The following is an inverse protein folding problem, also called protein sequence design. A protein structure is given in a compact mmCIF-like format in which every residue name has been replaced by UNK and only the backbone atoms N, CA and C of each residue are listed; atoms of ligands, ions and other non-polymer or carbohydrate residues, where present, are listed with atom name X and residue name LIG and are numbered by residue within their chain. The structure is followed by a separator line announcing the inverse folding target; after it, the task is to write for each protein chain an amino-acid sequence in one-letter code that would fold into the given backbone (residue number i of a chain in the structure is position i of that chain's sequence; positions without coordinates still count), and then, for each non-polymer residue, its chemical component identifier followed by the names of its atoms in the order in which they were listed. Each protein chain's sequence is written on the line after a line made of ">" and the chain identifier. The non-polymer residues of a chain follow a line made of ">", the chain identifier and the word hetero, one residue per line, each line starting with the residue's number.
data_IF_611519364227
#
_entry.id   IF_611519364227
#
_cell.length_a   1.000
_cell.length_b   1.000
_cell.length_c   1.000
_cell.angle_alpha   90.00
_cell.angle_beta   90.00
_cell.angle_gamma   90.00
#
_symmetry.space_group_name_H-M   'P 1'
#
loop_
_entity.id
_entity.type
_entity.pdbx_description
1 polymer ?
#
# COMPACT_ATOMS: atom_id res chain seq x y z
N UNK A 1 13.78 -11.51 7.91
CA UNK A 1 13.60 -12.56 7.31
C UNK A 1 14.00 -14.53 7.97
N UNK A 2 15.07 -13.93 8.69
CA UNK A 2 15.50 -15.36 8.77
C UNK A 2 15.35 -15.68 10.22
N UNK A 3 15.34 -14.71 11.31
CA UNK A 3 14.61 -14.60 12.47
C UNK A 3 13.74 -15.43 12.59
N UNK A 4 12.41 -15.03 11.71
CA UNK A 4 11.20 -15.21 11.48
C UNK A 4 11.05 -16.84 11.09
N UNK A 5 11.68 -17.05 10.02
CA UNK A 5 12.07 -18.47 9.49
C UNK A 5 12.12 -19.64 10.78
N UNK A 6 13.72 -19.30 11.79
CA UNK A 6 13.93 -19.60 12.62
C UNK A 6 13.03 -19.99 13.52
N UNK A 7 11.77 -18.58 13.68
CA UNK A 7 11.08 -18.70 15.36
C UNK A 7 9.43 -19.59 14.89
N UNK A 8 9.42 -20.00 13.14
CA UNK A 8 8.78 -21.42 12.79
C UNK A 8 7.32 -20.13 12.27
N UNK A 9 7.80 -18.87 12.39
CA UNK A 9 6.67 -17.77 11.67
C UNK A 9 5.98 -18.26 10.52
N UNK A 10 4.43 -18.39 10.63
CA UNK A 10 3.93 -18.98 9.26
C UNK A 10 3.72 -17.84 8.21
N UNK A 11 3.81 -16.55 8.54
CA UNK A 11 3.52 -15.58 7.35
C UNK A 11 4.67 -13.92 8.14
N UNK A 12 4.82 -13.43 7.47
CA UNK A 12 6.00 -12.18 7.15
C UNK A 12 4.49 -11.02 6.50
N UNK A 13 4.19 -10.23 7.24
CA UNK A 13 3.68 -8.95 6.45
C UNK A 13 4.86 -7.73 6.50
N UNK A 14 5.65 -7.72 4.86
CA UNK A 14 6.38 -6.60 5.17
C UNK A 14 5.88 -5.33 4.56
N UNK A 15 6.24 -4.15 5.75
CA UNK A 15 6.31 -2.69 5.45
C UNK A 15 7.04 -2.32 4.00
N UNK A 16 6.35 -2.41 2.55
CA UNK A 16 7.44 -1.52 1.28
C UNK A 16 6.93 -0.45 1.69
N UNK A 17 6.50 0.07 0.61
CA UNK A 17 6.08 1.42 0.16
C UNK A 17 5.84 1.85 -1.43
N UNK A 18 5.06 2.49 -1.64
CA UNK A 18 4.91 3.16 -3.30
C UNK A 18 6.16 3.57 -4.06
N UNK A 19 7.33 4.09 -2.77
CA UNK A 19 8.33 5.03 -3.55
C UNK A 19 9.50 3.57 -4.26
N UNK A 20 8.74 2.37 -4.34
CA UNK A 20 9.27 1.23 -4.88
C UNK A 20 8.95 1.02 -6.38
N UNK A 21 8.34 2.22 -7.11
CA UNK A 21 7.12 2.09 -8.48
C UNK A 21 6.89 3.57 -8.69
N UNK A 22 7.33 4.72 -7.98
CA UNK A 22 6.73 5.58 -7.87
C UNK A 22 8.04 6.70 -9.40
N UNK A 23 8.91 5.70 -9.89
CA UNK A 23 9.48 6.41 -11.02
C UNK A 23 9.26 6.17 -12.40
N UNK A 24 7.80 5.91 -12.25
CA UNK A 24 6.94 5.68 -13.12
C UNK A 24 6.11 7.36 -13.25
N UNK A 25 5.88 8.37 -15.03
CA UNK A 25 5.07 9.02 -14.82
C UNK A 25 3.59 9.00 -13.83
N UNK A 26 3.42 10.67 -13.74
CA UNK A 26 2.34 10.27 -12.76
C UNK A 26 0.74 10.11 -13.18
N UNK A 27 0.72 10.21 -14.66
CA UNK A 27 -0.10 9.80 -15.64
C UNK A 27 -0.32 8.52 -15.84
N UNK A 28 0.86 7.39 -15.30
CA UNK A 28 0.47 5.96 -15.46
C UNK A 28 0.09 5.06 -14.75
N UNK A 29 -1.23 4.55 -14.28
CA UNK A 29 -1.77 3.82 -13.83
C UNK A 29 -0.94 2.69 -13.05
N UNK A 30 -0.27 2.66 -11.99
CA UNK A 30 0.77 1.35 -12.21
C UNK A 30 0.12 0.04 -11.34
N UNK A 31 -0.16 -1.47 -11.99
CA UNK A 31 -0.28 -2.58 -11.07
C UNK A 31 1.22 -3.27 -10.78
N UNK A 32 1.13 -3.91 -10.01
CA UNK A 32 2.11 -4.82 -9.51
C UNK A 32 2.88 -5.83 -10.32
N UNK A 33 2.55 -5.95 -11.44
CA UNK A 33 3.32 -6.65 -12.42
C UNK A 33 4.47 -5.78 -12.94
N UNK A 34 3.91 -4.69 -13.10
CA UNK A 34 5.17 -3.73 -13.75
C UNK A 34 6.31 -4.02 -13.04
N UNK A 35 7.61 -3.61 -13.84
CA UNK A 35 8.96 -3.56 -12.50
C UNK A 35 8.77 -2.55 -11.90
N UNK A 36 9.61 -3.00 -10.54
CA UNK A 36 10.34 -1.80 -9.83
C UNK A 36 10.71 -0.59 -10.47
N UNK A 37 10.40 0.32 -10.56
CA UNK A 37 11.12 1.52 -10.42
C UNK A 37 11.33 3.02 -9.72
N UNK A 38 12.02 2.20 -8.36
CA UNK A 38 12.02 2.96 -7.35
C UNK A 38 12.48 4.68 -7.80
N UNK A 39 11.98 5.55 -7.13
CA UNK A 39 12.02 7.07 -7.33
C UNK A 39 13.48 7.57 -6.35
N UNK A 40 14.02 6.83 -5.13
CA UNK A 40 14.93 7.04 -4.15
C UNK A 40 15.25 5.95 -3.90
N UNK A 41 16.35 6.50 -2.83
CA UNK A 41 17.58 5.21 -2.56
C UNK A 41 16.82 4.72 -0.94
N UNK A 42 15.78 5.13 -0.98
CA UNK A 42 14.27 4.42 0.02
C UNK A 42 13.74 3.72 -0.44
N UNK A 43 13.19 3.80 -1.44
CA UNK A 43 12.20 3.11 -2.57
C UNK A 43 13.38 1.45 -3.01
N UNK A 44 14.01 2.49 -3.47
CA UNK A 44 15.20 1.05 -3.86
C UNK A 44 15.88 0.18 -2.32
N UNK A 45 15.87 0.62 -1.23
CA UNK A 45 15.66 -0.80 -0.10
C UNK A 45 14.36 -1.24 0.18
N UNK A 46 13.26 -0.67 -0.11
CA UNK A 46 12.17 -1.35 0.02
C UNK A 46 11.64 -2.40 -1.29
N UNK A 47 12.51 -2.28 -2.07
CA UNK A 47 12.87 -3.20 -3.44
C UNK A 47 14.13 -4.25 -2.95
N UNK A 48 14.72 -3.89 -2.09
CA UNK A 48 15.46 -5.16 -1.76
C UNK A 48 14.72 -5.86 -0.72
N UNK A 49 14.10 -5.58 0.19
CA UNK A 49 13.36 -6.13 0.81
C UNK A 49 12.05 -6.90 0.34
N UNK A 50 11.75 -6.67 -0.78
CA UNK A 50 10.57 -7.11 -1.49
C UNK A 50 11.47 -8.45 -2.09
N UNK A 51 12.12 -8.32 -2.61
CA UNK A 51 12.95 -9.18 -3.10
C UNK A 51 13.39 -10.37 -1.99
N UNK A 52 13.89 -9.97 -0.94
CA UNK A 52 14.21 -11.03 -0.29
C UNK A 52 13.08 -11.84 0.66
N UNK A 53 11.64 -11.03 0.97
CA UNK A 53 10.89 -11.85 0.88
C UNK A 53 10.36 -12.54 0.20
N UNK A 54 10.46 -12.59 -1.28
CA UNK A 54 10.38 -13.56 -2.19
C UNK A 54 10.98 -14.43 -2.21
N UNK A 55 12.95 -14.57 -1.73
CA UNK A 55 13.64 -15.34 -1.85
C UNK A 55 13.41 -16.17 -0.65
N UNK A 56 13.06 -15.75 0.13
CA UNK A 56 12.40 -16.63 1.78
C UNK A 56 10.79 -17.12 1.25
N UNK A 57 10.26 -17.20 0.50
CA UNK A 57 8.59 -17.67 0.04
C UNK A 57 9.08 -18.46 -0.78
N UNK A 58 10.00 -18.24 -1.16
CA UNK A 58 10.61 -19.73 -2.58
C UNK A 58 11.12 -20.66 -1.99
N UNK A 59 12.24 -20.46 -0.78
CA UNK A 59 13.23 -21.33 -0.52
C UNK A 59 13.15 -21.80 0.49
N UNK A 60 12.22 -21.28 1.35
CA UNK A 60 12.09 -22.01 3.04
C UNK A 60 10.72 -21.63 3.01
N UNK A 61 9.38 -21.79 2.00
CA UNK A 61 8.54 -21.68 2.65
C UNK A 61 7.52 -20.78 3.30
N UNK A 62 8.28 -19.69 3.79
CA UNK A 62 7.63 -18.49 4.34
C UNK A 62 6.63 -17.39 4.10
N UNK A 63 5.41 -17.67 4.29
CA UNK A 63 4.72 -16.58 3.34
C UNK A 63 5.02 -15.59 3.53
N UNK A 64 5.40 -14.95 2.08
CA UNK A 64 5.34 -13.12 3.01
C UNK A 64 4.44 -12.42 1.73
N UNK A 65 4.12 -11.12 2.57
CA UNK A 65 3.36 -10.42 1.90
C UNK A 65 3.87 -8.68 1.93
N UNK A 66 3.88 -8.30 1.01
CA UNK A 66 4.88 -6.84 1.00
C UNK A 66 3.35 -5.77 0.50
N UNK A 67 3.61 -4.76 1.41
CA UNK A 67 2.82 -4.44 1.86
C UNK A 67 3.50 -1.93 0.74
N UNK A 68 2.82 -2.24 -0.29
CA UNK A 68 3.75 -0.76 -0.69
C UNK A 68 2.56 0.40 -0.61
N UNK A 69 3.00 0.59 0.99
CA UNK A 69 2.02 2.16 1.72
C UNK A 69 2.26 3.41 0.56
N UNK A 70 0.80 3.96 0.29
CA UNK A 70 1.32 5.09 -0.29
C UNK A 70 1.44 6.29 1.32
N UNK A 71 0.32 7.84 0.97
CA UNK A 71 0.50 8.40 1.88
C UNK A 71 -0.32 8.25 2.84
N UNK A 72 0.17 7.32 4.11
CA UNK A 72 -0.55 7.18 5.30
C UNK A 72 -0.90 8.47 5.59
N UNK A 73 -2.20 8.94 5.66
CA UNK A 73 -2.96 10.11 6.55
C UNK A 73 -4.27 9.51 7.43
N UNK A 74 -4.27 10.25 8.43
CA UNK A 74 -5.27 10.03 9.77
C UNK A 74 -6.50 11.00 8.47
N UNK A 75 -8.04 10.41 8.52
CA UNK A 75 -9.05 11.00 8.12
C UNK A 75 -9.20 12.61 8.59
N UNK A 76 -9.97 13.73 8.20
CA UNK A 76 -9.84 14.90 7.80
C UNK A 76 -10.30 15.41 9.16
N UNK A 77 -11.18 14.96 9.98
CA UNK A 77 -11.46 15.12 11.45
C UNK A 77 -9.87 15.52 12.46
N UNK A 78 -8.97 14.79 11.83
CA UNK A 78 -7.59 15.43 12.76
C UNK A 78 -7.04 16.36 12.06
N UNK A 79 -6.60 17.40 12.21
CA UNK A 79 -6.27 18.76 11.87
C UNK A 79 -5.31 18.93 11.62
N UNK A 80 -4.32 17.84 12.16
CA UNK A 80 -2.91 17.54 11.66
C UNK A 80 -2.71 17.05 10.04
N UNK A 81 -3.75 16.32 9.86
CA UNK A 81 -3.62 16.06 8.61
C UNK A 81 -4.51 16.51 7.45
N UNK A 82 -5.39 17.51 7.94
CA UNK A 82 -6.39 18.21 7.01
C UNK A 82 -5.99 18.72 5.93
N UNK A 83 -4.73 19.09 5.74
CA UNK A 83 -3.83 19.73 4.42
C UNK A 83 -3.64 18.77 3.20
N UNK A 84 -3.34 17.29 3.92
CA UNK A 84 -3.39 16.53 2.94
C UNK A 84 -4.55 16.24 1.82
N UNK A 85 -5.75 16.70 2.12
CA UNK A 85 -7.26 16.58 1.87
C UNK A 85 -7.38 18.16 0.72
N UNK A 86 -6.48 18.49 0.31
CA UNK A 86 -6.42 19.31 -1.02
C UNK A 86 -6.48 18.71 -2.25
N UNK A 87 -7.69 19.56 -3.58
CA UNK A 87 -7.90 18.84 -4.68
C UNK A 87 -6.25 18.64 -5.29
N UNK A 88 -5.59 19.68 -5.01
CA UNK A 88 -4.08 20.10 -5.66
C UNK A 88 -2.65 19.77 -4.33
N UNK A 89 -3.46 19.01 -4.04
CA UNK A 89 -1.92 18.34 -3.12
C UNK A 89 -1.40 16.88 -3.99
N UNK A 90 -0.20 16.96 -3.72
CA UNK A 90 1.14 15.91 -4.76
C UNK A 90 0.75 14.47 -4.78
N UNK A 91 -0.01 13.96 -3.43
CA UNK A 91 -0.31 12.72 -2.77
C UNK A 91 -1.56 12.29 -3.02
N UNK A 92 -2.77 13.14 -3.19
CA UNK A 92 -4.12 13.17 -2.89
C UNK A 92 -4.31 11.28 -3.74
N UNK A 93 -3.97 11.17 -4.45
CA UNK A 93 -4.69 10.02 -5.75
C UNK A 93 -3.68 8.74 -4.88
N UNK A 94 -2.60 8.66 -3.65
CA UNK A 94 -2.32 7.63 -3.15
C UNK A 94 -2.47 7.75 -2.03
N UNK A 95 -3.33 8.61 -1.26
CA UNK A 95 -3.85 8.45 0.57
C UNK A 95 -4.10 7.00 0.24
N UNK A 96 -3.53 6.79 1.25
CA UNK A 96 -4.04 5.66 2.48
C UNK A 96 -4.76 6.13 4.15
N UNK A 97 -5.86 5.67 4.71
CA UNK A 97 -6.21 6.76 5.44
C UNK A 97 -6.18 5.09 6.73
N UNK A 98 -5.73 5.69 7.97
CA UNK A 98 -5.57 4.45 9.14
C UNK A 98 -6.72 3.29 9.18
N UNK A 99 -7.67 3.53 9.10
CA UNK A 99 -8.70 2.75 8.85
C UNK A 99 -8.46 1.74 7.69
N UNK A 100 -8.00 2.34 6.01
CA UNK A 100 -7.91 1.93 5.27
C UNK A 100 -6.73 0.87 5.32
N UNK A 101 -5.75 1.12 5.85
CA UNK A 101 -4.65 0.67 6.37
C UNK A 101 -4.78 -0.19 7.25
N UNK A 102 -5.64 -0.21 8.10
CA UNK A 102 -5.75 -1.41 9.54
C UNK A 102 -6.35 -2.35 8.56
N UNK A 103 -7.27 -2.18 7.64
CA UNK A 103 -8.10 -2.87 7.06
C UNK A 103 -6.68 -3.85 6.33
N UNK A 104 -5.88 -3.37 5.52
CA UNK A 104 -5.08 -3.92 4.88
C UNK A 104 -3.77 -4.76 5.52
N UNK A 105 -3.48 -4.30 6.53
CA UNK A 105 -2.89 -4.94 7.17
C UNK A 105 -3.61 -6.15 7.98
N UNK A 106 -4.35 -6.01 8.85
CA UNK A 106 -5.48 -7.40 9.15
C UNK A 106 -5.31 -8.25 7.91
N UNK A 107 -6.37 -8.07 7.05
CA UNK A 107 -6.22 -8.88 5.93
C UNK A 107 -4.85 -9.40 5.24
N UNK A 108 -3.96 -8.86 5.13
CA UNK A 108 -2.93 -9.37 5.18
C UNK A 108 -2.19 -10.86 6.03
N UNK A 109 -2.72 -10.31 7.06
CA UNK A 109 -2.12 -11.36 8.12
C UNK A 109 -3.02 -12.85 8.07
N UNK A 110 -4.48 -12.25 7.91
CA UNK A 110 -5.56 -13.48 7.86
C UNK A 110 -5.18 -14.05 6.39
N UNK A 111 -4.62 -13.55 5.70
CA UNK A 111 -4.87 -14.07 3.87
C UNK A 111 -4.44 -15.51 4.15
N UNK A 112 -5.52 -16.17 2.55
CA UNK A 112 -5.12 -17.64 2.75
C UNK A 112 -4.00 -18.28 2.43
N UNK A 113 -4.18 -19.55 3.44
CA UNK A 113 -2.50 -20.07 3.29
C UNK A 113 -1.75 -20.76 2.00
N UNK A 114 -2.94 -20.27 0.47
CA UNK A 114 -2.59 -20.82 -0.78
C UNK A 114 -1.70 -19.09 -0.82
N UNK A 115 -1.53 -18.20 -0.64
CA UNK A 115 -0.52 -16.92 -0.55
C UNK A 115 0.54 -17.44 -0.11
N UNK A 116 1.55 -17.79 -0.84
CA UNK A 116 3.24 -18.28 -0.66
C UNK A 116 3.92 -16.39 -0.62
N UNK A 117 3.53 -16.13 -1.59
CA UNK A 117 4.10 -14.53 -1.18
C UNK A 117 3.09 -13.77 -3.03
N UNK A 118 3.00 -12.24 -2.13
CA UNK A 118 2.08 -11.43 -2.85
C UNK A 118 2.49 -10.15 -2.69
N UNK A 119 2.53 -8.95 -3.31
CA UNK A 119 2.28 -7.76 -3.54
C UNK A 119 1.35 -6.93 -3.75
N UNK A 120 0.88 -6.34 -2.68
CA UNK A 120 -0.37 -5.15 -2.85
C UNK A 120 0.11 -3.41 -2.69
N UNK A 121 -0.75 -2.92 -3.61
CA UNK A 121 -0.36 -1.24 -3.08
C UNK A 121 -1.58 -1.20 -2.04
N UNK A 122 -1.26 0.07 -0.97
CA UNK A 122 -1.64 0.35 0.16
C UNK A 122 -1.97 1.95 -0.26
N UNK A 123 -3.41 2.09 -0.94
CA UNK A 123 -4.09 2.86 -1.13
C UNK A 123 -5.36 3.18 -0.41
N UNK A 124 -6.25 3.85 -0.42
CA UNK A 124 -8.08 3.88 -0.01
C UNK A 124 -8.45 4.07 -1.48
N UNK A 125 -9.73 3.49 -1.54
CA UNK A 125 -10.93 3.40 -2.59
C UNK A 125 -10.79 5.12 -3.41
N UNK A 126 -9.36 5.84 -3.47
CA UNK A 126 -9.58 7.11 -4.42
C UNK A 126 -10.15 7.55 -5.62
N UNK A 127 -10.45 7.70 -5.98
CA UNK A 127 -11.67 8.29 -7.09
C UNK A 127 -10.78 7.63 -8.33
N UNK A 128 -9.73 8.58 -8.22
CA UNK A 128 -8.54 8.64 -9.51
C UNK A 128 -7.22 8.51 -9.22
N UNK A 129 -7.07 7.11 -8.16
CA UNK A 129 -6.03 6.40 -7.71
C UNK A 129 -5.22 6.04 -8.75
N UNK A 130 -3.95 6.63 -8.41
CA UNK A 130 -2.44 5.88 -9.51
C UNK A 130 -1.90 4.54 -9.30
N UNK A 131 -2.68 3.97 -8.03
CA UNK A 131 -1.93 2.55 -8.08
C UNK A 131 -3.28 1.17 -8.06
N UNK A 132 -2.84 0.46 -8.45
CA UNK A 132 -4.32 -0.76 -9.01
C UNK A 132 -4.13 -1.78 -7.49
N UNK A 133 -5.56 -1.64 -7.38
CA UNK A 133 -5.08 -2.80 -5.92
C UNK A 133 -6.57 -3.84 -6.40
N UNK A 134 -6.73 -3.85 -7.69
CA UNK A 134 -7.57 -5.25 -7.85
C UNK A 134 -7.06 -6.79 -7.12
N UNK A 135 -5.78 -6.89 -7.26
CA UNK A 135 -5.23 -8.04 -6.90
C UNK A 135 -5.37 -8.21 -5.14
N UNK A 136 -5.43 -6.89 -4.33
CA UNK A 136 -5.59 -7.11 -3.33
C UNK A 136 -7.44 -7.55 -3.30
N UNK A 137 -8.25 -6.53 -3.82
CA UNK A 137 -9.84 -7.07 -3.57
C UNK A 137 -9.79 -8.51 -3.79
N UNK A 138 -9.10 -8.81 -4.75
CA UNK A 138 -9.63 -10.63 -5.39
C UNK A 138 -8.73 -11.83 -4.27
N UNK A 139 -7.49 -11.25 -3.92
CA UNK A 139 -7.21 -12.15 -3.67
C UNK A 139 -7.37 -12.43 -1.85
N UNK A 140 -7.30 -11.14 -1.20
CA UNK A 140 -7.18 -11.17 0.13
C UNK A 140 -8.37 -10.22 0.97
N UNK A 141 -9.61 -10.01 0.00
CA UNK A 141 -10.51 -9.68 0.31
C UNK A 141 -10.21 -7.64 1.10
N UNK A 142 -9.53 -6.82 0.22
CA UNK A 142 -9.03 -5.52 0.84
C UNK A 142 -10.01 -4.92 -0.01
N UNK A 143 -11.06 -4.17 0.69
CA UNK A 143 -12.62 -3.18 0.27
C UNK A 143 -11.96 -1.93 1.15
N UNK A 144 -11.38 -0.83 0.69
CA UNK A 144 -11.16 0.20 1.49
C UNK A 144 -12.38 1.40 1.16
N UNK A 145 -12.64 1.79 2.11
CA UNK A 145 -14.14 2.79 2.12
C UNK A 145 -13.74 3.96 2.01
N UNK A 146 -12.62 4.80 2.08
CA UNK A 146 -12.48 6.36 2.09
C UNK A 146 -11.98 6.56 0.45
N UNK A 147 -12.08 7.88 0.32
CA UNK A 147 -11.94 8.69 -0.72
C UNK A 147 -11.32 9.71 -0.71
N UNK A 148 -10.15 10.02 -1.15
CA UNK A 148 -9.73 11.49 -0.24
C UNK A 148 -9.95 12.43 -1.53
N UNK A 149 -10.72 12.15 -2.57
CA UNK A 149 -10.80 13.44 -3.12
C UNK A 149 -12.48 13.69 -2.95
N UNK A 150 -12.97 12.97 -1.65
CA UNK A 150 -14.38 13.08 -1.45
C UNK A 150 -14.24 14.02 -0.20
N UNK A 151 -13.45 13.52 0.77
CA UNK A 151 -12.89 14.20 1.78
C UNK A 151 -12.69 15.67 1.27
N UNK A 152 -11.41 15.76 -0.32
CA UNK A 152 -10.77 17.18 -0.44
C UNK A 152 -12.16 18.15 -1.18
N UNK A 153 -13.50 17.18 -1.68
CA UNK A 153 -14.54 17.93 -1.99
C UNK A 153 -15.17 18.85 -0.80
N UNK A 154 -15.10 17.82 0.35
CA UNK A 154 -16.15 18.15 1.41
C UNK A 154 -15.54 19.55 1.95
N UNK A 155 -14.41 19.60 2.01
CA UNK A 155 -13.86 20.60 3.15
C UNK A 155 -13.74 21.73 2.26
N UNK A 156 -13.27 21.70 0.70
CA UNK A 156 -13.53 22.99 -0.01
C UNK A 156 -15.22 23.82 0.13
N UNK A 157 -16.11 23.04 0.15
CA UNK A 157 -17.34 23.04 0.68
C UNK A 157 -18.00 23.45 1.95
N UNK A 158 -17.44 23.55 2.98
CA UNK A 158 -17.16 23.59 4.74
C UNK A 158 -16.81 25.46 4.40
N UNK A 159 -15.98 24.89 3.39
CA UNK A 159 -14.85 26.99 3.47
C UNK A 159 -15.82 28.10 2.52
N UNK A 160 -16.44 27.87 1.96
CA UNK A 160 -17.23 28.94 1.13
C UNK A 160 -18.72 29.06 1.89
#
# INVERSE_FOLDING_TARGET
>A
FEAARQAGSRRIVYASSVNAVFGYPAEVQVDVQMPVYPINLYGATKCWGEALARYYSHTHGLSAICLRFGAVSQRPDNPAFANRYNLDHEYIDIIITMEDLTQLVTKSVEAPDEIDFAVYQGVSNNRWKRLDITNAREEIGYAPEDDAFAFARQKSAEAR
#
